data_IF_566091851284
#
_entry.id   IF_566091851284
#
_cell.length_a   1.000
_cell.length_b   1.000
_cell.length_c   1.000
_cell.angle_alpha   90.00
_cell.angle_beta   90.00
_cell.angle_gamma   90.00
#
_symmetry.space_group_name_H-M   'P 1'
#
loop_
_entity.id
_entity.type
_entity.pdbx_description
1 polymer ?
#
# COMPACT_ATOMS: atom_id res chain seq x y z
N UNK A 1 -4.26 12.06 -14.41
CA UNK A 1 -2.44 12.64 -14.65
C UNK A 1 -1.80 10.79 -15.24
N UNK A 2 -1.18 10.93 -16.32
CA UNK A 2 -0.04 9.62 -16.01
C UNK A 2 1.21 9.63 -15.80
N UNK A 3 1.95 8.76 -15.11
CA UNK A 3 3.25 8.71 -14.94
C UNK A 3 3.63 7.06 -15.14
N UNK A 4 4.78 7.17 -15.74
CA UNK A 4 5.51 6.73 -16.27
C UNK A 4 6.18 5.51 -15.07
N UNK A 5 5.72 4.79 -14.71
CA UNK A 5 6.73 3.95 -13.45
C UNK A 5 7.96 3.35 -13.70
N UNK A 6 8.59 3.37 -15.15
CA UNK A 6 10.08 3.30 -15.22
C UNK A 6 10.82 4.45 -14.79
N UNK A 7 10.33 5.44 -14.56
CA UNK A 7 11.07 6.02 -13.89
C UNK A 7 11.47 6.53 -12.39
N UNK A 8 10.52 5.60 -11.35
CA UNK A 8 10.57 5.15 -10.38
C UNK A 8 11.45 4.45 -10.20
N UNK A 9 10.83 3.09 -10.95
CA UNK A 9 11.58 1.89 -10.54
C UNK A 9 12.33 1.32 -12.19
N UNK A 10 13.26 1.60 -12.06
CA UNK A 10 14.24 1.31 -13.22
C UNK A 10 14.19 0.18 -13.49
N UNK A 11 14.29 -0.45 -14.52
CA UNK A 11 13.98 -1.80 -15.26
C UNK A 11 12.73 -2.33 -15.54
N UNK A 12 11.91 -1.27 -15.10
CA UNK A 12 10.31 -1.93 -15.36
C UNK A 12 10.03 -1.71 -16.46
N UNK A 13 8.90 -2.95 -16.71
CA UNK A 13 8.60 -3.13 -18.23
C UNK A 13 7.58 -3.28 -18.55
N UNK A 14 6.26 -2.83 -19.17
CA UNK A 14 5.11 -3.75 -19.47
C UNK A 14 5.20 -3.63 -21.19
N UNK A 15 4.79 -5.16 -21.29
CA UNK A 15 4.56 -5.64 -22.94
C UNK A 15 2.77 -6.06 -22.51
N UNK A 16 2.02 -5.84 -23.61
CA UNK A 16 0.64 -5.95 -23.61
C UNK A 16 0.11 -7.61 -23.90
N UNK A 17 1.26 -8.63 -24.69
CA UNK A 17 0.77 -9.62 -24.53
C UNK A 17 2.07 -10.33 -23.86
N UNK A 18 3.40 -9.85 -23.13
CA UNK A 18 3.97 -11.07 -21.87
C UNK A 18 3.70 -10.43 -20.78
N UNK A 19 2.91 -9.30 -20.55
CA UNK A 19 2.91 -8.60 -19.40
C UNK A 19 4.10 -7.95 -18.77
N UNK A 20 3.95 -7.61 -17.11
CA UNK A 20 5.16 -7.27 -16.93
C UNK A 20 6.05 -7.52 -16.09
N UNK A 21 7.64 -7.18 -15.91
CA UNK A 21 8.57 -7.54 -15.75
C UNK A 21 9.10 -6.46 -14.56
N UNK A 22 9.92 -6.61 -13.42
CA UNK A 22 10.41 -6.03 -13.05
C UNK A 22 11.59 -6.98 -12.13
N UNK A 23 12.93 -6.53 -12.11
CA UNK A 23 14.05 -7.64 -11.25
C UNK A 23 13.91 -9.13 -11.60
N UNK A 24 13.83 -9.52 -12.66
CA UNK A 24 13.25 -10.75 -13.20
C UNK A 24 11.94 -11.38 -12.68
N UNK A 25 11.06 -11.03 -12.17
CA UNK A 25 9.65 -11.34 -11.55
C UNK A 25 8.66 -10.80 -12.27
N UNK A 26 7.60 -11.18 -12.08
CA UNK A 26 6.30 -11.05 -11.95
C UNK A 26 5.52 -10.06 -10.83
N UNK A 27 5.44 -8.65 -11.26
CA UNK A 27 4.47 -7.97 -10.23
C UNK A 27 3.06 -8.59 -10.25
N UNK A 28 2.77 -9.47 -11.26
CA UNK A 28 0.41 -9.50 -10.56
C UNK A 28 0.07 -8.50 -11.13
N UNK A 29 -0.92 -8.50 -11.64
CA UNK A 29 -2.08 -7.65 -11.87
C UNK A 29 -2.54 -6.89 -10.78
N UNK A 30 -3.07 -7.77 -9.67
CA UNK A 30 -3.78 -6.65 -8.23
C UNK A 30 -2.93 -6.24 -7.32
N UNK A 31 -1.22 -6.83 -7.29
CA UNK A 31 -0.53 -6.55 -5.98
C UNK A 31 0.62 -8.09 -6.05
N UNK A 32 1.83 -7.58 -5.35
CA UNK A 32 2.60 -8.89 -5.58
C UNK A 32 2.34 -9.80 -4.68
N UNK A 33 2.51 -11.11 -5.04
CA UNK A 33 2.68 -12.45 -4.09
C UNK A 33 3.75 -13.04 -4.05
N UNK A 34 4.61 -12.99 -2.94
CA UNK A 34 5.29 -13.81 -3.06
C UNK A 34 5.75 -15.18 -2.13
N UNK A 35 5.73 -16.10 -1.85
CA UNK A 35 5.80 -17.34 -1.05
C UNK A 35 6.94 -18.59 -0.80
N UNK A 36 7.55 -18.31 0.31
CA UNK A 36 8.19 -19.68 0.20
C UNK A 36 8.17 -20.72 1.93
N UNK A 37 7.66 -21.74 0.99
CA UNK A 37 7.16 -22.81 2.28
C UNK A 37 8.19 -23.30 2.96
N UNK A 38 7.59 -23.37 4.81
CA UNK A 38 8.51 -23.70 5.40
C UNK A 38 7.97 -24.02 6.62
N UNK A 39 8.51 -23.91 7.81
CA UNK A 39 8.67 -24.21 9.32
C UNK A 39 9.63 -22.30 9.47
N UNK A 40 8.95 -21.49 10.44
CA UNK A 40 9.28 -20.65 10.72
C UNK A 40 9.41 -20.06 12.26
N UNK A 41 10.03 -19.53 13.14
CA UNK A 41 9.77 -18.37 14.27
C UNK A 41 10.39 -16.99 14.16
N UNK A 42 9.88 -16.79 15.47
CA UNK A 42 9.41 -15.12 15.62
C UNK A 42 9.31 -14.57 14.33
N UNK A 43 8.00 -14.85 13.60
CA UNK A 43 7.98 -13.99 12.17
C UNK A 43 7.05 -12.77 12.83
N UNK A 44 8.12 -11.58 12.19
CA UNK A 44 7.35 -10.39 11.85
C UNK A 44 6.50 -10.25 11.17
N UNK A 45 5.39 -9.53 11.45
CA UNK A 45 4.43 -9.20 9.86
C UNK A 45 4.13 -7.41 10.41
N UNK A 46 4.12 -7.04 9.25
CA UNK A 46 4.32 -5.47 8.54
C UNK A 46 3.54 -5.61 7.76
N UNK A 47 2.71 -4.44 7.73
CA UNK A 47 1.62 -4.47 7.20
C UNK A 47 1.59 -2.75 6.51
N UNK A 48 1.15 -2.51 5.11
CA UNK A 48 1.47 -0.86 4.60
C UNK A 48 -0.17 -0.36 4.70
N UNK A 49 0.24 0.80 5.64
CA UNK A 49 -1.13 1.59 6.05
C UNK A 49 -1.50 2.11 4.64
N UNK A 50 -3.22 2.03 4.05
CA UNK A 50 -3.85 2.35 2.76
C UNK A 50 -2.94 2.29 1.69
N UNK A 51 -2.15 0.69 1.26
CA UNK A 51 -1.34 1.18 -0.07
C UNK A 51 -2.55 1.68 -1.34
N UNK A 52 -3.20 1.37 -1.44
CA UNK A 52 -3.43 1.50 -2.97
C UNK A 52 -3.75 3.37 -2.64
N UNK A 53 -4.28 3.64 -1.43
CA UNK A 53 -4.69 5.15 -1.45
C UNK A 53 -3.31 5.97 -1.48
N UNK A 54 -2.02 5.21 -0.91
CA UNK A 54 -0.77 6.16 -0.31
C UNK A 54 -0.43 6.14 -1.91
N UNK A 55 -0.66 5.20 -3.12
CA UNK A 55 -0.12 5.12 -4.46
C UNK A 55 -1.18 6.19 -5.38
N UNK A 56 -2.03 6.03 -5.19
CA UNK A 56 -2.50 7.19 -5.46
C UNK A 56 -2.03 8.51 -5.21
N UNK A 57 -1.96 8.80 -3.95
CA UNK A 57 -1.11 10.08 -3.72
C UNK A 57 -0.13 10.06 -4.04
N UNK A 58 0.89 9.43 -4.04
CA UNK A 58 2.53 9.43 -4.80
C UNK A 58 2.44 9.74 -6.25
N UNK A 59 1.39 9.10 -6.78
CA UNK A 59 1.81 9.38 -7.96
C UNK A 59 0.63 10.42 -8.75
N UNK A 60 0.11 11.22 -7.93
CA UNK A 60 -0.85 12.39 -7.89
C UNK A 60 -1.77 12.36 -9.15
N UNK A 61 -2.06 11.27 -9.06
CA UNK A 61 -3.15 10.11 -10.36
C UNK A 61 -4.22 11.42 -10.35
N UNK A 62 -4.88 11.79 -9.36
CA UNK A 62 -6.32 12.79 -10.01
C UNK A 62 -5.84 14.12 -9.80
N UNK A 63 -4.37 14.86 -9.96
CA UNK A 63 -3.91 15.67 -10.20
C UNK A 63 -4.63 17.04 -9.27
N UNK A 64 -5.58 17.62 -9.07
CA UNK A 64 -5.50 18.98 -8.38
C UNK A 64 -6.60 18.36 -7.52
N UNK A 65 -6.96 17.58 -7.71
CA UNK A 65 -8.52 16.82 -7.00
C UNK A 65 -7.47 15.31 -5.80
N UNK A 66 -6.29 15.45 -5.88
CA UNK A 66 -5.42 14.12 -4.97
C UNK A 66 -5.12 14.90 -3.28
N UNK A 67 -5.23 16.26 -3.46
CA UNK A 67 -5.00 16.67 -1.48
C UNK A 67 -6.65 16.08 -1.22
N UNK A 68 -7.67 16.47 -1.41
CA UNK A 68 -8.69 16.37 -1.38
C UNK A 68 -9.02 14.60 -1.05
N UNK A 69 -8.37 13.96 -2.02
CA UNK A 69 -8.17 12.52 -1.81
C UNK A 69 -7.46 12.08 -0.21
N UNK A 70 -6.29 12.54 -0.67
CA UNK A 70 -5.56 12.96 0.87
C UNK A 70 -6.00 12.77 1.94
N UNK A 71 -6.58 14.19 1.86
CA UNK A 71 -8.03 14.63 3.47
C UNK A 71 -8.90 13.23 3.44
N UNK A 72 -9.67 12.78 2.55
CA UNK A 72 -10.37 11.48 2.90
C UNK A 72 -9.55 10.24 3.96
N UNK A 73 -8.16 10.05 3.14
CA UNK A 73 -7.60 9.29 3.78
C UNK A 73 -6.96 9.05 5.28
N UNK A 74 -6.55 10.91 5.23
CA UNK A 74 -6.45 10.95 6.99
C UNK A 74 -7.28 11.09 7.61
N UNK A 75 -8.59 11.44 7.48
CA UNK A 75 -9.55 11.16 8.16
C UNK A 75 -10.17 10.12 8.56
N UNK A 76 -9.79 8.80 7.64
CA UNK A 76 -10.46 7.63 7.87
C UNK A 76 -8.93 7.41 8.62
N UNK A 77 -7.92 7.79 9.05
CA UNK A 77 -6.61 7.15 9.31
C UNK A 77 -6.70 7.92 10.95
N UNK A 78 -7.21 8.86 10.86
CA UNK A 78 -7.41 9.60 12.55
C UNK A 78 -8.69 8.99 12.81
N UNK A 79 -9.82 8.21 12.68
CA UNK A 79 -10.93 7.75 12.85
C UNK A 79 -10.92 6.49 13.48
N UNK A 80 -9.86 5.60 12.42
CA UNK A 80 -9.05 4.23 13.08
C UNK A 80 -8.54 4.65 14.55
N UNK A 81 -7.79 5.54 14.68
CA UNK A 81 -6.66 5.94 16.04
C UNK A 81 -7.54 6.64 16.76
N UNK A 82 -9.13 7.24 16.72
CA UNK A 82 -9.76 8.01 17.27
C UNK A 82 -8.77 8.86 17.94
N UNK A 83 -8.45 10.00 17.02
CA UNK A 83 -7.60 11.20 17.31
C UNK A 83 -8.65 12.07 16.40
N UNK A 84 -9.76 12.88 17.32
CA UNK A 84 -10.42 13.98 16.95
C UNK A 84 -9.70 15.34 16.99
N UNK A 85 -8.52 15.50 17.70
CA UNK A 85 -7.79 16.77 17.35
C UNK A 85 -7.36 16.07 15.57
N UNK A 86 -6.87 15.37 15.10
CA UNK A 86 -6.09 15.75 13.87
C UNK A 86 -7.31 15.54 12.90
N UNK A 87 -8.78 15.18 13.48
CA UNK A 87 -9.93 14.96 12.36
C UNK A 87 -10.62 16.55 12.95
N UNK A 88 -10.26 16.91 13.33
CA UNK A 88 -10.60 18.82 13.09
C UNK A 88 -10.21 19.16 12.67
N UNK A 89 -8.96 19.25 12.14
CA UNK A 89 -8.26 19.70 10.66
C UNK A 89 -8.46 19.43 9.30
N UNK A 90 -9.28 18.77 9.33
CA UNK A 90 -9.73 17.83 7.93
C UNK A 90 -11.43 18.39 7.50
N UNK A 91 -11.26 19.02 6.28
CA UNK A 91 -12.85 19.17 6.16
C UNK A 91 -13.25 20.22 6.36
N UNK A 92 -12.46 21.65 7.07
CA UNK A 92 -12.63 22.79 8.27
C UNK A 92 -13.68 21.55 9.08
N UNK A 93 -13.35 20.79 9.66
CA UNK A 93 -13.76 20.17 11.01
C UNK A 93 -15.28 19.70 10.66
N UNK A 94 -16.00 19.65 9.73
CA UNK A 94 -16.92 19.38 9.19
C UNK A 94 -17.27 17.88 9.97
N UNK A 95 -16.32 16.69 9.61
CA UNK A 95 -16.59 15.74 10.40
C UNK A 95 -16.78 15.21 11.54
N UNK A 96 -15.80 16.14 12.22
CA UNK A 96 -15.99 16.09 13.75
C UNK A 96 -17.33 16.00 14.64
N UNK A 97 -18.12 17.48 13.70
CA UNK A 97 -19.67 17.04 14.11
C UNK A 97 -20.39 15.55 14.14
N UNK A 98 -20.43 14.88 12.77
CA UNK A 98 -20.67 13.66 12.29
C UNK A 98 -20.02 12.86 13.32
N UNK A 99 -18.73 12.65 13.80
CA UNK A 99 -18.58 11.92 14.42
C UNK A 99 -18.94 11.42 15.33
N UNK A 100 -18.85 12.79 16.80
CA UNK A 100 -19.79 12.91 17.64
C UNK A 100 -21.61 12.33 17.67
N UNK A 101 -22.21 12.02 16.33
CA UNK A 101 -23.31 11.32 16.39
C UNK A 101 -23.49 9.94 15.80
N UNK A 102 -22.21 9.51 15.45
CA UNK A 102 -21.92 8.24 15.04
C UNK A 102 -20.92 7.82 15.61
N UNK A 103 -21.09 5.91 15.73
CA UNK A 103 -19.93 5.00 15.84
C UNK A 103 -18.88 5.65 15.16
N UNK A 104 -17.69 5.34 15.96
CA UNK A 104 -16.35 5.83 15.14
C UNK A 104 -16.14 4.32 14.14
N UNK A 105 -16.51 3.11 14.53
CA UNK A 105 -15.99 2.30 14.22
C UNK A 105 -16.68 2.31 12.34
N UNK A 106 -17.85 2.67 12.63
CA UNK A 106 -18.76 2.11 11.72
C UNK A 106 -18.69 3.18 10.67
N UNK A 107 -18.42 4.63 11.30
CA UNK A 107 -17.73 5.97 10.11
C UNK A 107 -16.54 5.43 9.47
N UNK A 108 -15.70 4.86 10.27
CA UNK A 108 -14.40 4.56 9.45
C UNK A 108 -14.23 3.11 8.25
N UNK A 109 -15.40 2.39 8.50
CA UNK A 109 -15.82 1.86 7.40
C UNK A 109 -17.14 2.19 6.28
N UNK A 110 -17.42 3.10 6.72
CA UNK A 110 -18.40 3.96 5.54
C UNK A 110 -17.37 4.99 4.86
N UNK A 111 -16.15 5.78 5.59
CA UNK A 111 -15.20 5.83 4.66
C UNK A 111 -14.16 5.30 3.35
N UNK A 112 -14.27 3.76 3.87
CA UNK A 112 -13.86 3.14 3.31
C UNK A 112 -14.09 3.17 1.66
N UNK A 113 -15.38 3.08 1.87
CA UNK A 113 -16.26 2.49 0.52
C UNK A 113 -15.88 3.68 -0.36
N UNK A 114 -15.67 5.04 -0.15
CA UNK A 114 -15.23 5.97 -1.18
C UNK A 114 -13.92 5.80 -1.68
N UNK A 115 -12.97 5.86 -0.59
CA UNK A 115 -11.78 5.25 -0.83
C UNK A 115 -10.97 4.61 -1.80
N UNK A 116 -11.74 3.06 -1.20
CA UNK A 116 -11.85 2.03 -2.66
C UNK A 116 -12.63 2.32 -3.83
N UNK A 117 -13.54 2.77 -3.85
CA UNK A 117 -14.53 2.87 -5.02
C UNK A 117 -13.52 4.23 -5.99
N UNK A 118 -12.96 4.85 -5.71
CA UNK A 118 -12.11 5.79 -6.28
C UNK A 118 -11.07 4.95 -6.93
N UNK A 119 -9.93 3.79 -6.23
CA UNK A 119 -9.14 3.03 -6.58
C UNK A 119 -9.92 2.42 -7.89
N UNK A 120 -11.08 2.32 -7.79
CA UNK A 120 -11.55 1.11 -8.76
C UNK A 120 -11.88 1.90 -10.28
N UNK A 121 -12.03 2.74 -9.91
CA UNK A 121 -12.25 3.96 -11.08
C UNK A 121 -10.55 4.33 -11.70
N UNK A 122 -9.19 4.34 -11.24
CA UNK A 122 -8.24 4.29 -11.90
C UNK A 122 -8.47 2.94 -12.88
N UNK A 123 -8.86 2.07 -12.73
CA UNK A 123 -8.79 1.03 -13.50
C UNK A 123 -9.52 0.35 -14.78
N UNK A 124 -11.04 1.28 -14.30
CA UNK A 124 -12.41 1.14 -14.64
C UNK A 124 -11.80 1.09 -16.77
N UNK A 125 -12.43 0.18 -17.50
CA UNK A 125 -12.12 0.87 -18.84
C UNK A 125 -13.31 1.47 -19.67
N UNK A 126 -13.80 2.52 -18.54
CA UNK A 126 -15.14 3.48 -18.76
C UNK A 126 -14.89 4.59 -19.33
N UNK A 127 -15.00 6.01 -19.51
CA UNK A 127 -14.72 7.47 -19.75
C UNK A 127 -15.07 7.25 -17.88
N UNK A 128 -14.02 7.87 -17.14
CA UNK A 128 -14.28 8.98 -15.95
C UNK A 128 -13.18 9.54 -15.66
N UNK A 129 -13.60 10.79 -14.94
CA UNK A 129 -12.34 11.55 -14.69
C UNK A 129 -11.16 11.11 -14.01
N UNK A 130 -11.71 9.99 -13.43
CA UNK A 130 -10.14 9.26 -12.83
C UNK A 130 -9.64 8.22 -13.68
N UNK A 131 -9.94 7.96 -15.07
CA UNK A 131 -9.34 7.31 -16.23
C UNK A 131 -8.42 7.78 -16.85
N UNK A 132 -7.35 7.63 -16.75
CA UNK A 132 -6.44 8.14 -17.99
C UNK A 132 -5.84 6.41 -18.86
N UNK A 133 -6.14 6.67 -20.14
CA UNK A 133 -5.99 5.17 -21.22
C UNK A 133 -4.39 4.90 -21.49
N UNK A 134 -3.67 6.07 -21.01
CA UNK A 134 -2.01 5.66 -21.05
C UNK A 134 -1.35 5.07 -19.62
N UNK A 135 -2.40 5.02 -18.52
CA UNK A 135 -1.96 4.20 -17.22
C UNK A 135 -2.35 3.03 -17.31
N UNK A 136 -1.98 2.05 -18.29
CA UNK A 136 -2.48 0.63 -18.56
C UNK A 136 -1.27 -0.08 -17.22
N UNK A 137 -1.85 -1.54 -17.15
CA UNK A 137 -1.32 -2.44 -16.11
C UNK A 137 -1.80 -1.98 -14.83
N UNK A 138 -3.23 -1.62 -14.69
CA UNK A 138 -3.40 -1.02 -13.54
C UNK A 138 -2.24 -0.11 -12.37
N UNK A 139 -2.13 0.66 -12.81
CA UNK A 139 -0.82 1.51 -12.10
C UNK A 139 -0.43 1.51 -10.76
N UNK A 140 -1.67 1.58 -10.35
CA UNK A 140 -2.10 1.81 -8.87
C UNK A 140 -1.60 0.59 -7.68
N UNK A 141 -2.00 -0.45 -8.23
CA UNK A 141 -1.49 -2.18 -7.70
C UNK A 141 -0.25 -2.02 -8.14
N UNK A 142 0.60 -1.70 -9.17
CA UNK A 142 1.66 -1.78 -9.53
C UNK A 142 2.56 -1.47 -9.04
N UNK A 143 2.34 -0.15 -9.13
CA UNK A 143 3.50 1.27 -8.30
C UNK A 143 3.76 0.60 -6.39
N UNK A 144 2.87 -0.67 -6.08
CA UNK A 144 2.50 -1.10 -4.71
C UNK A 144 3.45 -2.79 -4.54
N UNK A 145 3.00 -3.06 -5.92
CA UNK A 145 3.86 -4.43 -6.61
C UNK A 145 5.43 -4.41 -6.20
N UNK A 146 5.89 -3.06 -7.29
CA UNK A 146 7.21 -2.73 -7.52
C UNK A 146 8.11 -2.65 -6.45
N UNK A 147 7.07 -1.42 -5.52
CA UNK A 147 7.79 -1.39 -4.11
C UNK A 147 8.00 -2.46 -3.41
N UNK A 148 6.93 -3.67 -3.16
CA UNK A 148 6.99 -4.65 -2.35
C UNK A 148 8.17 -5.63 -2.91
N UNK A 149 8.52 -5.44 -4.12
CA UNK A 149 9.23 -6.10 -4.70
C UNK A 149 10.97 -5.74 -4.14
N UNK A 150 10.87 -4.28 -4.71
CA UNK A 150 12.00 -3.50 -4.22
C UNK A 150 12.52 -3.86 -2.59
N UNK A 151 11.37 -4.05 -2.23
CA UNK A 151 11.60 -4.54 0.00
C UNK A 151 12.00 -5.79 0.16
N UNK A 152 11.36 -6.65 -0.82
CA UNK A 152 11.92 -8.22 -1.01
C UNK A 152 13.65 -8.19 -1.22
N UNK A 153 13.78 -7.58 -1.83
CA UNK A 153 15.33 -7.93 -2.07
C UNK A 153 16.38 -6.39 -1.35
N UNK A 154 15.79 -5.46 -0.87
CA UNK A 154 16.19 -5.08 0.59
C UNK A 154 16.46 -5.60 1.91
N UNK A 155 15.17 -6.32 2.27
CA UNK A 155 15.53 -7.53 3.48
C UNK A 155 16.36 -8.63 3.00
N UNK A 156 16.34 -9.27 1.84
CA UNK A 156 17.32 -10.27 1.72
C UNK A 156 18.91 -9.93 1.44
N UNK A 157 18.77 -8.65 0.90
CA UNK A 157 20.14 -8.47 0.42
C UNK A 157 20.65 -7.58 1.36
N UNK A 158 20.31 -6.55 1.64
CA UNK A 158 20.68 -5.51 2.90
C UNK A 158 20.97 -6.00 3.87
N UNK A 159 19.39 -6.35 4.77
CA UNK A 159 19.22 -6.85 5.90
C UNK A 159 20.15 -8.79 6.28
N UNK A 160 19.94 -9.40 5.22
CA UNK A 160 20.46 -10.62 5.17
C UNK A 160 19.56 -11.86 5.66
N UNK A 161 18.00 -10.87 5.63
CA UNK A 161 16.92 -12.16 5.89
C UNK A 161 16.19 -12.52 5.27
N UNK A 162 15.47 -13.71 5.79
CA UNK A 162 14.72 -14.67 4.72
C UNK A 162 13.15 -13.80 4.87
N UNK A 163 12.20 -13.40 3.75
CA UNK A 163 11.14 -13.15 3.24
C UNK A 163 10.43 -14.64 3.50
N UNK A 164 9.45 -14.76 4.29
CA UNK A 164 8.60 -15.77 3.92
C UNK A 164 7.20 -15.94 3.22
N UNK A 165 6.51 -14.58 3.08
CA UNK A 165 5.65 -14.22 2.33
C UNK A 165 5.41 -12.83 2.30
N UNK A 166 4.63 -12.30 1.39
CA UNK A 166 4.33 -11.07 0.69
C UNK A 166 2.90 -11.73 0.21
N UNK A 167 1.88 -10.64 0.60
CA UNK A 167 0.82 -10.61 0.21
C UNK A 167 -0.02 -9.66 -0.59
N UNK A 168 0.36 -8.44 -1.13
CA UNK A 168 -0.46 -7.39 -1.85
C UNK A 168 0.20 -6.18 -0.71
N UNK A 169 0.00 -6.18 0.31
CA UNK A 169 0.16 -4.88 1.24
C UNK A 169 1.01 -5.41 2.98
N UNK A 170 1.23 -6.62 2.51
CA UNK A 170 2.05 -7.63 3.64
C UNK A 170 2.94 -8.00 3.31
N UNK A 171 4.20 -8.13 4.85
CA UNK A 171 5.73 -8.57 4.78
C UNK A 171 5.75 -9.46 5.70
N UNK A 172 6.03 -10.85 5.92
CA UNK A 172 6.23 -11.66 7.07
C UNK A 172 8.09 -12.18 7.00
N UNK A 173 8.50 -11.60 7.72
CA UNK A 173 10.19 -11.40 8.11
C UNK A 173 10.58 -12.29 9.02
N UNK A 174 11.08 -13.75 8.98
CA UNK A 174 11.07 -14.73 9.89
C UNK A 174 12.32 -13.95 10.77
N UNK A 175 12.53 -14.16 11.94
CA UNK A 175 13.55 -13.12 12.86
C UNK A 175 14.20 -11.67 12.78
N UNK A 176 13.14 -10.95 12.59
CA UNK A 176 13.78 -9.75 12.88
C UNK A 176 13.41 -8.92 14.03
N UNK A 177 14.50 -8.95 14.42
CA UNK A 177 14.91 -7.73 15.47
C UNK A 177 14.12 -6.73 15.32
N UNK A 178 13.69 -5.31 16.55
CA UNK A 178 13.44 -4.34 16.51
C UNK A 178 14.00 -3.47 15.73
N UNK A 179 15.30 -3.40 15.34
CA UNK A 179 16.29 -2.67 14.43
C UNK A 179 15.40 -2.90 13.22
N UNK A 180 15.46 -4.43 12.84
CA UNK A 180 15.49 -4.88 11.59
C UNK A 180 13.96 -4.00 10.93
N UNK A 181 12.76 -4.48 11.84
CA UNK A 181 11.91 -3.92 11.30
C UNK A 181 11.62 -2.33 11.63
N UNK A 182 12.38 -1.41 11.90
CA UNK A 182 12.92 0.11 11.88
C UNK A 182 13.11 0.28 10.58
N UNK A 183 13.97 -0.32 10.42
CA UNK A 183 15.25 -0.24 8.89
C UNK A 183 13.72 -0.83 7.74
N UNK A 184 13.06 -1.56 7.97
CA UNK A 184 12.08 -1.48 6.83
C UNK A 184 11.09 -0.36 6.93
N UNK A 185 10.08 -0.16 7.82
CA UNK A 185 9.43 0.82 7.92
C UNK A 185 10.68 2.38 7.41
N UNK A 186 11.73 2.90 7.85
CA UNK A 186 12.35 3.81 7.28
C UNK A 186 12.51 3.50 5.85
N UNK A 187 12.65 2.16 5.21
CA UNK A 187 12.56 1.95 3.38
C UNK A 187 11.72 2.33 3.22
N UNK A 188 10.53 1.74 3.66
CA UNK A 188 8.48 1.94 3.45
C UNK A 188 8.55 3.29 2.80
N UNK A 189 9.24 4.81 4.10
CA UNK A 189 8.70 6.07 3.78
C UNK A 189 9.79 6.54 2.77
N UNK A 190 10.89 5.99 2.44
CA UNK A 190 11.20 6.27 1.24
C UNK A 190 10.56 6.54 -0.27
N UNK A 191 9.18 5.37 0.04
CA UNK A 191 8.48 5.35 -1.35
C UNK A 191 7.13 6.04 -0.87
N UNK A 192 7.23 7.15 0.41
CA UNK A 192 5.89 7.27 0.94
C UNK A 192 4.88 6.59 1.71
N UNK A 193 5.01 5.18 1.50
CA UNK A 193 4.27 4.35 2.78
C UNK A 193 4.67 4.28 4.09
N UNK A 194 3.68 3.99 4.68
CA UNK A 194 3.87 3.67 6.16
C UNK A 194 3.34 2.70 6.77
N UNK A 195 4.46 1.60 7.37
CA UNK A 195 4.14 0.18 7.84
C UNK A 195 4.17 0.51 9.13
N UNK A 196 2.81 -0.42 9.58
CA UNK A 196 2.31 -0.38 10.95
C UNK A 196 3.27 -2.34 11.19
N UNK A 197 3.72 -2.19 12.27
CA UNK A 197 3.55 -3.76 13.16
C UNK A 197 2.92 -4.51 13.56
N UNK A 198 1.69 -5.06 12.84
CA UNK A 198 0.37 -5.67 13.21
C UNK A 198 1.04 -6.97 14.31
N UNK A 199 2.06 -7.53 14.09
CA UNK A 199 1.88 -9.10 14.97
C UNK A 199 3.52 -9.47 15.06
N UNK A 200 3.62 -10.31 16.07
CA UNK A 200 5.23 -10.84 16.07
C UNK A 200 4.37 -12.61 16.31
N UNK A 201 4.47 -13.38 14.90
CA UNK A 201 4.23 -14.78 15.37
C UNK A 201 5.30 -15.60 16.21
N UNK A 202 4.85 -16.35 17.04
CA UNK A 202 6.40 -17.28 18.01
C UNK A 202 6.64 -18.50 16.69
N UNK A 203 5.66 -18.94 16.02
CA UNK A 203 5.61 -19.82 14.88
C UNK A 203 4.76 -19.55 13.82
N UNK A 204 5.33 -19.97 12.74
CA UNK A 204 4.47 -20.20 11.18
C UNK A 204 4.69 -21.09 10.58
N UNK A 205 3.54 -22.07 9.84
CA UNK A 205 3.97 -22.85 9.08
C UNK A 205 3.12 -22.64 7.71
N UNK A 206 3.96 -22.16 6.19
CA UNK A 206 3.70 -22.33 5.25
C UNK A 206 3.82 -22.98 4.53
N UNK A 207 2.45 -23.51 4.02
CA UNK A 207 2.57 -24.47 3.02
C UNK A 207 2.03 -24.10 1.58
N UNK A 208 2.31 -25.07 0.54
CA UNK A 208 1.91 -24.30 -0.58
C UNK A 208 0.05 -24.81 -1.21
#
# INVERSE_FOLDING_TARGET
VYTDLSTIFPGYTFDKFKGSSYRGEDPGEGGYVYAEPGYYENVALLDVASLHPTSIEQLNLFGPYTERYSELKQARVAIKHKDMDALSKLFDGRLVEIAKNYDLDELGKALKIPINSMYGLTSAKFDNPAYDPRNVDNIVAKRGALFMIDLKHYVQEELGLTVAHIKTDSIKIPGATPDDIQKVMDFGKRYGYDFEHEATYAKMVLVN
#
